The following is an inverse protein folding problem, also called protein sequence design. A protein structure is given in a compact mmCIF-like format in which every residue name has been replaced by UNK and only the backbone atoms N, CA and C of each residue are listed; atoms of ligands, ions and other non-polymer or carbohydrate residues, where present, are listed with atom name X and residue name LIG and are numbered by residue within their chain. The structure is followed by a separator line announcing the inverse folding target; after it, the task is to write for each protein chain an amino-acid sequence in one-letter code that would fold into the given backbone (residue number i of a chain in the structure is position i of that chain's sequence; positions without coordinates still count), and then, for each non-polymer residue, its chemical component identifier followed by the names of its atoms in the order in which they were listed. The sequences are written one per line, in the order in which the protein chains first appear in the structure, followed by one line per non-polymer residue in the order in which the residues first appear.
data_IF_337045080849
#
_entry.id   IF_337045080849
#
_cell.length_a   1.000
_cell.length_b   1.000
_cell.length_c   1.000
_cell.angle_alpha   90.00
_cell.angle_beta   90.00
_cell.angle_gamma   90.00
#
_symmetry.space_group_name_H-M   'P 1'
#
loop_
_entity.id
_entity.type
_entity.pdbx_description
1 polymer ?
#
# COMPACT_ATOMS: atom_id res chain seq x y z
N UNK A 1 -46.33 49.61 51.02
CA UNK A 1 -45.37 49.70 49.68
C UNK A 1 -43.82 49.07 50.24
N UNK A 2 -44.08 48.15 49.02
CA UNK A 2 -42.76 47.97 48.69
C UNK A 2 -42.77 46.81 47.76
N UNK A 3 -42.87 47.22 46.68
CA UNK A 3 -42.51 46.05 45.16
C UNK A 3 -41.00 45.97 45.09
N UNK A 4 -41.10 44.30 45.48
CA UNK A 4 -39.79 43.72 44.69
C UNK A 4 -39.81 43.17 43.66
N UNK A 5 -38.79 43.74 42.60
CA UNK A 5 -38.78 43.00 41.34
C UNK A 5 -37.77 42.29 41.52
N UNK A 6 -37.54 40.84 40.86
CA UNK A 6 -37.01 39.84 40.72
C UNK A 6 -36.98 39.62 39.14
N UNK A 7 -35.70 40.06 39.09
CA UNK A 7 -34.93 40.10 37.56
C UNK A 7 -34.47 38.45 37.15
N UNK A 8 -35.14 37.96 36.32
CA UNK A 8 -35.01 36.60 36.06
C UNK A 8 -33.95 36.88 34.77
N UNK A 9 -32.64 37.01 35.09
CA UNK A 9 -31.31 36.81 33.97
C UNK A 9 -31.17 35.40 32.98
N UNK A 10 -31.87 35.25 32.15
CA UNK A 10 -31.73 33.99 31.29
C UNK A 10 -30.44 33.79 30.84
N UNK A 11 -29.25 32.92 31.70
CA UNK A 11 -27.95 32.81 30.79
C UNK A 11 -28.06 31.36 29.95
N UNK A 12 -28.17 31.87 28.47
CA UNK A 12 -28.18 30.56 27.50
C UNK A 12 -26.66 29.98 27.31
N UNK A 13 -26.70 29.26 27.60
CA UNK A 13 -25.47 28.07 27.74
C UNK A 13 -25.73 27.35 26.46
N UNK A 14 -25.02 28.73 25.30
CA UNK A 14 -24.84 28.02 24.20
C UNK A 14 -23.68 26.38 23.88
N UNK A 15 -24.10 25.38 24.30
CA UNK A 15 -23.04 24.18 23.86
C UNK A 15 -22.73 24.36 22.62
N UNK A 16 -21.65 24.81 22.26
CA UNK A 16 -20.92 24.68 20.52
C UNK A 16 -19.97 23.50 21.11
N UNK A 17 -20.67 22.36 20.75
CA UNK A 17 -20.00 21.32 20.41
C UNK A 17 -19.38 21.04 19.45
N UNK A 18 -18.18 21.84 19.11
CA UNK A 18 -17.33 21.47 18.16
C UNK A 18 -16.75 20.04 18.14
N UNK A 19 -16.93 18.98 17.62
CA UNK A 19 -16.26 17.94 17.98
C UNK A 19 -15.09 17.84 16.60
N UNK A 20 -14.03 18.43 16.74
CA UNK A 20 -12.50 18.08 16.06
C UNK A 20 -12.58 16.69 15.94
N UNK A 21 -12.88 16.09 14.27
CA UNK A 21 -12.39 14.70 14.70
C UNK A 21 -10.87 14.71 14.54
N UNK A 22 -10.13 13.85 14.90
CA UNK A 22 -8.56 14.17 15.29
C UNK A 22 -8.35 13.32 14.41
N UNK A 23 -7.76 13.71 12.90
CA UNK A 23 -7.03 14.01 11.85
C UNK A 23 -5.94 12.90 12.25
N UNK A 24 -5.60 11.70 11.71
CA UNK A 24 -4.00 10.95 11.84
C UNK A 24 -3.72 11.62 10.46
N UNK A 25 -2.04 11.92 10.56
CA UNK A 25 -2.13 11.97 9.36
C UNK A 25 -1.15 10.80 8.69
N UNK A 26 -1.55 10.38 7.17
CA UNK A 26 -1.30 9.60 6.56
C UNK A 26 0.15 9.20 6.45
N UNK A 27 0.80 7.92 7.23
CA UNK A 27 2.53 7.83 7.41
C UNK A 27 2.78 7.29 5.66
N UNK A 28 3.84 8.14 5.23
CA UNK A 28 3.99 7.89 3.66
C UNK A 28 3.88 9.42 2.37
N UNK A 29 3.05 10.45 3.07
CA UNK A 29 3.04 11.90 2.80
C UNK A 29 4.17 12.11 2.64
N UNK A 30 4.99 13.06 2.18
CA UNK A 30 5.91 13.92 2.12
C UNK A 30 5.69 15.31 3.02
N UNK A 31 5.09 15.09 4.84
CA UNK A 31 4.40 15.87 5.36
C UNK A 31 5.97 16.12 5.96
N UNK A 32 6.13 17.44 6.77
CA UNK A 32 6.91 18.43 7.09
C UNK A 32 6.31 18.36 8.42
N UNK A 33 7.19 18.07 9.40
CA UNK A 33 7.36 17.81 10.97
C UNK A 33 7.67 19.37 11.23
N UNK A 34 7.32 20.29 11.59
CA UNK A 34 7.84 21.59 12.41
C UNK A 34 8.46 22.67 11.53
N UNK A 35 8.30 23.78 11.21
CA UNK A 35 9.19 24.85 10.83
C UNK A 35 9.76 25.04 10.32
N UNK A 36 10.31 24.26 8.87
CA UNK A 36 10.90 24.81 7.39
C UNK A 36 9.78 26.22 6.60
N UNK A 37 10.55 26.81 6.41
CA UNK A 37 10.01 28.37 6.02
C UNK A 37 8.94 28.07 4.88
N UNK A 38 8.96 27.01 3.62
CA UNK A 38 8.30 26.98 2.49
C UNK A 38 7.24 26.05 2.88
N UNK A 39 6.26 25.39 3.52
CA UNK A 39 5.48 24.35 3.31
C UNK A 39 3.87 25.31 3.28
N UNK A 40 3.20 24.93 2.53
CA UNK A 40 2.16 25.40 2.13
C UNK A 40 1.13 24.81 3.05
N UNK A 41 -0.04 25.51 3.49
CA UNK A 41 -1.24 25.00 4.33
C UNK A 41 -2.30 24.68 3.56
N UNK A 42 -2.99 23.60 2.95
CA UNK A 42 -3.70 23.87 2.08
C UNK A 42 -5.27 22.93 2.92
N UNK A 43 -6.62 23.90 2.53
CA UNK A 43 -7.60 23.38 3.20
C UNK A 43 -8.13 22.50 2.96
N UNK A 44 -8.60 21.71 2.48
CA UNK A 44 -9.72 20.46 2.01
C UNK A 44 -10.87 20.59 2.73
N UNK A 45 -12.11 21.03 2.02
CA UNK A 45 -13.60 20.53 2.84
C UNK A 45 -14.17 19.63 1.65
N UNK A 46 -15.36 19.36 2.13
CA UNK A 46 -16.51 18.83 1.33
C UNK A 46 -17.77 19.61 1.27
N UNK A 47 -18.30 19.96 0.52
CA UNK A 47 -19.58 20.70 0.20
C UNK A 47 -20.76 20.09 0.49
N UNK A 48 -21.79 20.65 0.61
CA UNK A 48 -23.25 20.13 1.02
C UNK A 48 -24.10 19.38 -0.35
N UNK A 49 -23.52 18.89 -1.57
CA UNK A 49 -24.25 18.50 -2.20
C UNK A 49 -24.23 16.89 -2.24
N UNK A 50 -25.31 16.44 -2.05
CA UNK A 50 -25.73 15.20 -2.11
C UNK A 50 -25.88 14.20 -3.35
N UNK A 51 -25.04 12.82 -2.63
CA UNK A 51 -24.52 12.02 -4.35
C UNK A 51 -26.37 11.74 -4.08
N UNK A 52 -27.10 11.00 -6.00
CA UNK A 52 -28.00 10.41 -6.34
C UNK A 52 -29.00 9.73 -5.46
N UNK A 53 -28.05 8.74 -4.30
CA UNK A 53 -28.75 8.01 -3.83
C UNK A 53 -29.09 8.51 -2.13
N UNK A 54 -28.06 9.84 -1.75
CA UNK A 54 -28.06 10.32 -0.50
C UNK A 54 -29.30 11.02 0.02
N UNK A 55 -29.70 10.51 1.15
CA UNK A 55 -30.68 11.79 1.86
C UNK A 55 -30.29 12.28 2.78
N UNK A 56 -30.07 13.72 3.10
CA UNK A 56 -29.51 14.21 4.09
C UNK A 56 -29.37 13.90 5.60
N UNK A 57 -30.13 13.16 5.87
CA UNK A 57 -30.06 12.31 7.17
C UNK A 57 -28.71 10.77 6.93
N UNK A 58 -28.93 10.38 5.55
CA UNK A 58 -27.83 9.27 5.53
C UNK A 58 -26.99 9.71 3.89
N UNK A 59 -25.44 9.70 4.37
CA UNK A 59 -24.95 10.54 4.18
C UNK A 59 -23.63 9.34 3.90
N UNK A 60 -24.04 8.40 2.75
CA UNK A 60 -23.49 7.32 2.45
C UNK A 60 -22.20 6.92 1.63
N UNK A 61 -22.05 8.61 0.98
CA UNK A 61 -21.42 8.37 -0.03
C UNK A 61 -19.86 9.32 0.20
N UNK A 62 -19.09 8.99 0.64
CA UNK A 62 -17.98 10.11 1.08
C UNK A 62 -16.98 10.36 -0.41
N UNK A 63 -16.58 11.66 -0.45
CA UNK A 63 -15.47 11.82 -1.74
C UNK A 63 -14.35 11.12 -0.90
N UNK A 64 -13.39 10.29 -1.62
CA UNK A 64 -12.25 9.98 -0.73
C UNK A 64 -11.30 10.68 -2.26
N UNK A 65 -10.33 11.33 -1.28
CA UNK A 65 -9.43 12.47 -1.32
C UNK A 65 -7.91 11.94 -1.50
N UNK A 66 -6.87 11.83 -2.22
CA UNK A 66 -5.76 11.27 -2.61
C UNK A 66 -5.30 12.13 -2.95
N UNK A 67 -3.53 12.29 -2.27
CA UNK A 67 -2.38 13.49 -2.91
C UNK A 67 -1.51 11.96 -3.31
N UNK A 68 -1.06 12.31 -4.35
CA UNK A 68 0.26 11.28 -4.98
C UNK A 68 0.02 9.81 -4.35
N UNK A 69 -1.32 9.34 -4.82
CA UNK A 69 -2.27 8.04 -4.37
C UNK A 69 -1.80 7.74 -2.99
N UNK A 70 -1.80 8.14 -1.99
CA UNK A 70 -2.06 7.93 -0.63
C UNK A 70 -3.05 8.30 0.09
N UNK A 71 -4.42 7.74 0.32
CA UNK A 71 -5.49 8.32 0.40
C UNK A 71 -5.26 8.94 2.00
N UNK A 72 -5.56 10.32 1.29
CA UNK A 72 -5.58 11.58 2.28
C UNK A 72 -6.74 11.70 3.37
N UNK A 73 -7.63 11.23 2.97
CA UNK A 73 -9.13 11.17 4.05
C UNK A 73 -10.67 10.54 2.54
N UNK A 74 -11.58 10.35 3.97
CA UNK A 74 -12.76 10.32 3.13
C UNK A 74 -13.30 11.38 3.56
N UNK A 75 -13.90 12.19 2.85
CA UNK A 75 -14.86 13.54 3.42
C UNK A 75 -16.53 13.15 2.68
N UNK A 76 -17.18 13.27 4.25
CA UNK A 76 -18.45 13.27 4.48
C UNK A 76 -18.49 14.57 4.24
N UNK A 77 -20.25 15.36 4.21
CA UNK A 77 -20.59 16.30 3.74
C UNK A 77 -20.02 17.10 5.49
N UNK A 78 -19.81 18.31 5.15
CA UNK A 78 -19.25 19.25 6.41
C UNK A 78 -17.90 18.51 6.71
N UNK A 79 -17.13 17.36 6.81
CA UNK A 79 -15.98 17.15 6.91
C UNK A 79 -14.89 18.39 6.07
N UNK A 80 -13.45 18.65 6.68
CA UNK A 80 -12.62 19.57 6.55
C UNK A 80 -11.69 18.75 7.31
N UNK A 81 -10.41 18.67 6.39
CA UNK A 81 -9.03 18.63 6.85
C UNK A 81 -8.12 19.77 6.60
N UNK A 82 -6.47 19.80 6.77
CA UNK A 82 -5.70 20.65 6.53
C UNK A 82 -4.28 19.59 6.17
N UNK A 83 -4.12 20.02 5.09
CA UNK A 83 -2.77 19.29 4.48
C UNK A 83 -1.47 20.50 4.78
N UNK A 84 -0.01 19.93 5.46
CA UNK A 84 1.10 20.42 5.16
C UNK A 84 1.89 20.16 4.26
N UNK A 85 1.85 20.97 3.09
CA UNK A 85 2.44 20.20 1.78
C UNK A 85 3.82 20.93 1.50
N UNK A 86 4.68 20.37 0.71
CA UNK A 86 6.18 21.59 0.45
C UNK A 86 5.54 22.17 -0.71
N UNK A 87 6.18 23.06 -1.77
CA UNK A 87 5.72 23.74 -3.00
C UNK A 87 6.53 22.83 -4.17
N UNK A 88 5.75 21.83 -4.23
CA UNK A 88 6.09 20.47 -4.90
C UNK A 88 4.93 20.63 -6.02
N UNK A 89 5.11 19.36 -6.78
CA UNK A 89 3.83 19.28 -7.63
C UNK A 89 3.09 17.92 -7.15
N UNK A 90 1.74 18.15 -6.83
CA UNK A 90 1.02 17.22 -6.71
C UNK A 90 0.04 16.83 -6.84
N UNK A 91 -0.03 15.24 -7.30
CA UNK A 91 -1.31 15.02 -7.87
C UNK A 91 -2.41 14.42 -6.75
N UNK A 92 -3.67 15.45 -7.24
CA UNK A 92 -4.56 15.49 -6.51
C UNK A 92 -5.93 14.63 -7.11
N UNK A 93 -5.88 13.40 -6.36
CA UNK A 93 -7.51 12.52 -6.90
C UNK A 93 -8.47 12.29 -6.02
N UNK A 94 -9.76 12.41 -6.54
CA UNK A 94 -10.50 12.66 -5.91
C UNK A 94 -11.60 11.29 -6.45
N UNK A 95 -12.21 10.38 -5.38
CA UNK A 95 -13.03 8.85 -5.73
C UNK A 95 -14.31 9.38 -5.08
N UNK A 96 -15.25 8.71 -5.84
CA UNK A 96 -16.77 8.54 -5.43
C UNK A 96 -16.92 7.16 -5.87
N UNK A 97 -17.00 5.98 -4.63
CA UNK A 97 -17.36 5.16 -5.82
C UNK A 97 -18.18 4.67 -4.88
N UNK A 98 -19.03 3.41 -5.77
CA UNK A 98 -20.55 2.28 -4.83
C UNK A 98 -20.31 1.18 -4.85
N UNK A 99 -20.57 -0.04 -4.88
CA UNK A 99 -20.78 -1.17 -4.70
C UNK A 99 -20.77 -1.44 -6.04
N UNK A 100 -20.78 -1.02 -7.41
CA UNK A 100 -21.05 -1.09 -8.22
C UNK A 100 -19.92 -0.42 -9.52
N UNK A 101 -20.14 0.69 -9.15
CA UNK A 101 -19.29 1.91 -9.85
C UNK A 101 -18.09 2.24 -9.32
N UNK A 102 -17.00 3.10 -9.54
CA UNK A 102 -16.10 4.06 -9.37
C UNK A 102 -15.69 5.04 -10.37
N UNK A 103 -15.74 6.52 -10.10
CA UNK A 103 -15.87 7.73 -10.00
C UNK A 103 -14.95 8.19 -10.48
N UNK A 104 -14.05 8.97 -10.80
CA UNK A 104 -12.74 9.84 -10.52
C UNK A 104 -12.46 10.95 -11.34
N UNK A 105 -11.53 12.01 -10.39
CA UNK A 105 -11.11 13.15 -11.15
C UNK A 105 -9.84 13.44 -10.60
N UNK A 106 -8.95 13.56 -11.67
CA UNK A 106 -7.59 13.84 -11.01
C UNK A 106 -6.80 15.43 -11.53
N UNK A 107 -6.03 15.87 -10.93
CA UNK A 107 -5.53 17.24 -10.99
C UNK A 107 -3.88 17.48 -10.69
N UNK A 108 -3.04 16.91 -11.87
CA UNK A 108 -1.98 17.75 -11.25
C UNK A 108 -1.61 18.96 -10.98
N UNK A 109 -1.17 19.22 -9.75
CA UNK A 109 -1.20 20.57 -9.62
C UNK A 109 0.13 20.93 -8.77
N UNK A 110 0.77 22.28 -8.84
CA UNK A 110 1.89 23.04 -8.33
C UNK A 110 0.68 23.75 -7.01
N UNK A 111 1.01 23.82 -5.98
CA UNK A 111 0.50 24.20 -4.43
C UNK A 111 0.64 25.79 -5.05
N UNK A 112 1.54 26.19 -5.43
CA UNK A 112 1.42 27.53 -5.43
C UNK A 112 1.07 28.23 -6.79
N UNK A 113 0.32 27.18 -7.63
CA UNK A 113 -0.71 27.68 -8.72
C UNK A 113 -2.29 27.73 -8.42
N UNK A 114 -2.12 27.43 -7.44
CA UNK A 114 -3.50 27.59 -6.30
C UNK A 114 -3.95 29.00 -6.37
N UNK A 115 -5.32 29.87 -6.80
CA UNK A 115 -5.77 31.08 -6.61
C UNK A 115 -6.09 31.09 -4.74
N UNK A 116 -6.25 30.11 -4.18
CA UNK A 116 -5.99 30.27 -2.77
C UNK A 116 -6.11 29.04 -2.12
N UNK A 117 -5.52 28.81 -0.61
CA UNK A 117 -5.53 27.88 -0.16
C UNK A 117 -6.48 26.94 0.19
N UNK A 118 -7.34 27.10 -0.63
CA UNK A 118 -8.93 26.13 -0.18
C UNK A 118 -9.34 25.39 -1.24
N UNK A 119 -9.34 24.03 -1.38
CA UNK A 119 -9.95 22.80 -2.23
C UNK A 119 -11.11 22.61 -1.33
N UNK A 120 -12.59 22.92 -2.27
CA UNK A 120 -13.91 21.95 -2.23
C UNK A 120 -14.27 21.10 -2.72
N UNK A 121 -14.35 19.93 -2.19
CA UNK A 121 -14.45 18.67 -3.39
C UNK A 121 -15.59 18.66 -3.10
N UNK A 122 -16.35 17.89 -4.28
CA UNK A 122 -18.05 18.32 -4.92
C UNK A 122 -18.08 17.09 -5.72
N UNK A 123 -19.61 17.36 -6.19
CA UNK A 123 -19.59 15.84 -6.95
C UNK A 123 -21.29 16.25 -7.54
N UNK A 124 -21.13 15.70 -8.77
CA UNK A 124 -22.09 16.29 -9.70
C UNK A 124 -22.90 15.25 -9.61
N UNK A 125 -24.10 15.08 -10.30
CA UNK A 125 -25.24 14.78 -10.05
C UNK A 125 -25.64 12.97 -10.80
N UNK A 126 -24.23 12.95 -11.45
CA UNK A 126 -24.00 11.41 -11.82
C UNK A 126 -23.24 10.76 -11.19
N UNK A 127 -22.45 11.45 -10.10
CA UNK A 127 -22.04 10.97 -9.09
C UNK A 127 -20.71 11.03 -9.25
N UNK A 128 -20.25 11.95 -10.28
CA UNK A 128 -18.63 12.50 -10.38
C UNK A 128 -18.13 13.01 -9.53
N UNK A 129 -17.29 12.87 -8.80
CA UNK A 129 -16.10 14.12 -8.07
C UNK A 129 -15.35 14.62 -8.89
N UNK A 130 -15.45 15.73 -7.82
CA UNK A 130 -14.91 17.10 -9.24
C UNK A 130 -14.21 18.09 -7.79
N UNK A 131 -12.86 18.62 -7.91
CA UNK A 131 -11.97 19.38 -7.27
C UNK A 131 -12.35 21.25 -7.62
N UNK A 132 -12.86 22.14 -6.62
CA UNK A 132 -12.64 23.47 -7.03
C UNK A 132 -11.71 23.68 -6.22
N UNK A 133 -11.39 25.17 -6.65
CA UNK A 133 -10.41 26.11 -5.85
C UNK A 133 -10.72 27.55 -6.37
N UNK A 134 -11.47 28.26 -5.20
CA UNK A 134 -12.28 29.14 -5.53
C UNK A 134 -13.11 29.91 -6.12
N UNK A 135 -14.02 28.41 -5.96
CA UNK A 135 -15.63 28.14 -6.67
C UNK A 135 -15.13 27.76 -8.57
N UNK A 136 -13.95 27.68 -9.24
CA UNK A 136 -13.59 27.27 -10.10
C UNK A 136 -13.29 25.79 -10.05
N UNK A 137 -13.90 24.79 -10.65
CA UNK A 137 -13.40 23.49 -11.14
C UNK A 137 -12.39 23.46 -11.53
N UNK A 138 -10.99 22.65 -11.28
CA UNK A 138 -9.60 22.12 -11.60
C UNK A 138 -10.08 21.59 -12.77
N UNK A 139 -9.58 21.76 -13.83
CA UNK A 139 -9.77 20.88 -14.80
C UNK A 139 -9.03 19.20 -14.48
N UNK A 140 -10.23 18.39 -14.29
CA UNK A 140 -9.99 17.11 -14.53
C UNK A 140 -9.04 16.93 -15.21
N UNK A 141 -7.81 16.13 -15.31
CA UNK A 141 -7.04 15.73 -16.22
C UNK A 141 -7.99 14.23 -16.57
N UNK A 142 -8.24 13.94 -17.84
CA UNK A 142 -8.45 12.92 -18.70
C UNK A 142 -7.12 11.94 -18.70
N UNK A 143 -6.82 11.84 -17.07
CA UNK A 143 -5.36 10.76 -17.44
C UNK A 143 -6.00 9.24 -17.37
N UNK A 144 -6.84 8.93 -18.68
CA UNK A 144 -6.49 7.68 -18.87
C UNK A 144 -5.51 6.99 -18.07
N UNK A 145 -5.66 5.90 -17.49
CA UNK A 145 -4.98 5.19 -16.43
C UNK A 145 -3.68 4.94 -17.80
N UNK A 146 -2.25 5.58 -16.90
CA UNK A 146 -1.36 4.87 -17.75
C UNK A 146 -1.43 3.83 -17.65
N UNK A 147 -1.06 2.80 -18.54
CA UNK A 147 -1.16 1.17 -17.94
C UNK A 147 0.14 1.01 -17.64
N UNK A 148 0.05 1.19 -15.72
CA UNK A 148 1.40 0.85 -15.13
C UNK A 148 1.71 -0.64 -15.03
N UNK A 149 2.67 -0.86 -16.71
CA UNK A 149 2.63 -2.16 -16.85
C UNK A 149 3.50 -2.54 -15.65
N UNK A 150 2.79 -3.74 -14.67
CA UNK A 150 3.45 -4.96 -13.77
C UNK A 150 4.33 -5.29 -14.65
N UNK A 151 5.65 -5.31 -13.94
CA UNK A 151 6.65 -6.45 -14.23
C UNK A 151 6.69 -7.22 -13.68
N UNK A 152 6.76 -8.75 -13.70
CA UNK A 152 7.30 -9.65 -13.23
C UNK A 152 8.88 -9.91 -12.77
N UNK A 153 9.61 -10.01 -12.49
CA UNK A 153 10.78 -10.40 -11.79
C UNK A 153 11.32 -11.66 -11.39
N UNK A 154 11.78 -12.84 -11.31
CA UNK A 154 12.10 -13.72 -11.13
C UNK A 154 13.56 -14.37 -10.68
N UNK A 155 13.72 -13.95 -9.28
CA UNK A 155 15.01 -14.38 -8.51
C UNK A 155 15.01 -15.72 -7.58
N UNK A 156 16.09 -16.40 -7.77
CA UNK A 156 16.46 -18.13 -7.67
C UNK A 156 17.25 -17.82 -5.90
N UNK A 157 16.75 -17.92 -4.99
CA UNK A 157 18.02 -18.49 -3.52
C UNK A 157 17.85 -20.03 -3.86
N UNK A 158 19.22 -19.68 -3.48
CA UNK A 158 19.61 -21.67 -3.50
C UNK A 158 19.44 -21.46 -2.14
N UNK A 159 19.00 -23.45 -1.87
CA UNK A 159 18.62 -23.28 -0.58
C UNK A 159 19.81 -24.16 0.42
N UNK A 160 20.86 -24.47 -0.60
CA UNK A 160 22.18 -24.42 0.62
C UNK A 160 22.74 -23.63 0.78
N UNK A 161 22.52 -22.60 0.46
CA UNK A 161 23.32 -21.02 0.96
C UNK A 161 22.15 -20.59 2.12
N UNK A 162 21.25 -20.81 1.94
CA UNK A 162 19.76 -20.41 2.92
C UNK A 162 19.82 -21.39 4.34
N UNK A 163 20.02 -22.87 3.98
CA UNK A 163 20.03 -23.41 5.05
C UNK A 163 21.36 -23.58 5.51
N UNK A 164 21.71 -24.90 6.49
CA UNK A 164 22.07 -26.02 6.95
C UNK A 164 21.67 -27.40 5.99
N UNK A 165 22.61 -28.41 5.80
CA UNK A 165 22.09 -29.40 5.43
C UNK A 165 20.72 -30.05 5.54
N UNK A 166 19.64 -30.12 5.05
CA UNK A 166 18.21 -30.77 5.14
C UNK A 166 17.37 -30.03 5.93
N UNK A 167 18.05 -28.53 6.21
CA UNK A 167 16.99 -27.20 6.48
C UNK A 167 16.31 -26.69 6.00
N UNK A 168 14.92 -26.88 6.76
CA UNK A 168 14.28 -25.48 6.68
C UNK A 168 13.68 -24.48 7.48
N UNK A 169 14.18 -24.54 8.60
CA UNK A 169 13.30 -23.11 9.87
C UNK A 169 14.49 -22.18 9.92
N UNK A 170 13.94 -21.30 10.43
CA UNK A 170 14.52 -20.16 11.01
C UNK A 170 16.04 -20.36 11.94
N UNK A 171 16.30 -21.38 12.95
CA UNK A 171 16.97 -22.17 13.08
C UNK A 171 18.38 -22.67 12.51
N UNK A 172 17.35 -23.26 11.48
CA UNK A 172 18.95 -24.19 10.20
C UNK A 172 19.24 -22.84 9.46
N UNK A 173 18.98 -21.42 9.41
CA UNK A 173 18.99 -20.41 8.58
C UNK A 173 20.75 -20.14 8.44
N UNK A 174 21.51 -19.98 8.03
CA UNK A 174 22.82 -19.70 7.57
C UNK A 174 22.86 -18.25 7.81
N UNK A 175 24.11 -17.62 8.58
CA UNK A 175 24.04 -16.35 8.40
C UNK A 175 23.84 -15.39 7.28
N UNK A 176 24.69 -16.24 6.32
CA UNK A 176 24.63 -15.59 4.67
C UNK A 176 23.37 -15.85 4.19
N UNK A 177 22.23 -17.15 4.24
CA UNK A 177 21.13 -16.89 3.96
C UNK A 177 20.15 -16.06 4.24
N UNK A 178 20.41 -15.68 5.58
CA UNK A 178 19.95 -14.56 6.33
C UNK A 178 19.82 -12.90 5.76
N UNK A 179 21.11 -12.67 5.23
CA UNK A 179 21.64 -11.55 5.28
C UNK A 179 21.22 -11.78 3.57
N UNK A 180 20.84 -12.91 2.37
CA UNK A 180 20.39 -12.57 0.93
C UNK A 180 19.43 -12.33 0.92
N UNK A 181 18.56 -13.24 2.36
CA UNK A 181 16.95 -12.61 2.25
C UNK A 181 16.47 -11.59 2.78
N UNK A 182 17.75 -10.32 3.76
CA UNK A 182 17.36 -9.56 4.31
C UNK A 182 18.03 -8.24 3.20
N UNK A 183 18.95 -8.61 2.09
CA UNK A 183 19.40 -7.89 0.84
C UNK A 183 18.06 -7.99 -0.10
N UNK A 184 17.33 -9.29 -0.32
CA UNK A 184 16.14 -9.02 -0.93
C UNK A 184 15.05 -8.23 -0.53
N UNK A 185 14.63 -8.62 0.73
CA UNK A 185 13.43 -7.33 1.51
C UNK A 185 14.27 -5.82 0.91
N UNK A 186 15.50 -5.14 1.03
CA UNK A 186 15.90 -3.99 0.83
C UNK A 186 15.88 -3.41 -0.44
N UNK A 187 15.97 -4.80 -1.73
CA UNK A 187 16.10 -4.25 -3.17
C UNK A 187 14.34 -3.86 -3.54
N UNK A 188 14.03 -5.12 -2.97
CA UNK A 188 12.18 -4.89 -3.22
C UNK A 188 11.38 -3.15 -2.53
N UNK A 189 11.83 -3.05 -1.12
CA UNK A 189 11.95 -1.76 -1.28
C UNK A 189 12.19 -0.46 -2.05
N UNK A 190 13.23 -0.70 -2.29
CA UNK A 190 13.97 0.01 -3.19
C UNK A 190 13.87 0.53 -4.46
N UNK A 191 13.45 -0.84 -5.45
CA UNK A 191 13.01 -1.35 -6.83
C UNK A 191 11.94 -0.77 -7.22
N UNK A 192 10.55 -1.01 -6.50
CA UNK A 192 9.72 -0.90 -6.86
C UNK A 192 8.90 0.48 -5.87
N UNK A 193 8.10 0.69 -7.18
CA UNK A 193 6.94 1.87 -6.78
C UNK A 193 5.61 1.33 -5.57
N UNK A 194 5.37 0.17 -6.37
CA UNK A 194 4.29 -0.34 -5.57
C UNK A 194 4.32 -1.91 -5.65
N UNK A 195 4.27 -3.45 -4.96
CA UNK A 195 4.51 -4.87 -5.47
C UNK A 195 3.06 -4.98 -5.37
N UNK A 196 2.53 -5.80 -6.17
CA UNK A 196 1.33 -6.29 -6.68
C UNK A 196 1.19 -7.86 -5.63
N UNK A 197 2.13 -8.44 -5.44
CA UNK A 197 2.37 -9.76 -5.32
C UNK A 197 3.89 -10.20 -5.48
N UNK A 198 4.07 -11.08 -4.32
CA UNK A 198 5.20 -12.15 -4.27
C UNK A 198 4.88 -13.46 -4.09
N UNK A 199 5.12 -14.27 -5.41
CA UNK A 199 4.79 -15.58 -4.82
C UNK A 199 6.37 -16.26 -4.93
N UNK A 200 6.45 -17.01 -3.64
CA UNK A 200 7.58 -18.15 -2.76
C UNK A 200 7.33 -19.40 -3.29
N UNK A 201 8.09 -19.96 -4.13
CA UNK A 201 7.71 -21.67 -4.62
C UNK A 201 9.23 -22.27 -4.10
N UNK A 202 9.34 -23.24 -3.03
CA UNK A 202 9.98 -23.88 -2.48
C UNK A 202 10.16 -24.96 -3.54
N UNK A 203 11.25 -25.97 -3.97
CA UNK A 203 11.58 -26.56 -5.06
C UNK A 203 12.99 -27.29 -4.00
N UNK A 204 12.96 -29.04 -4.23
CA UNK A 204 14.14 -29.95 -3.51
C UNK A 204 14.36 -30.51 -4.95
N UNK A 205 16.05 -30.99 -4.78
CA UNK A 205 16.14 -32.34 -5.79
C UNK A 205 15.15 -33.64 -5.51
N UNK A 206 15.08 -34.09 -6.28
CA UNK A 206 14.59 -35.33 -6.57
C UNK A 206 15.09 -36.64 -5.54
N UNK A 207 15.56 -36.79 -4.26
CA UNK A 207 16.29 -37.56 -3.39
C UNK A 207 15.56 -37.62 -2.29
N UNK A 208 14.93 -38.68 -1.75
CA UNK A 208 13.86 -38.80 -0.43
C UNK A 208 12.66 -39.44 -1.14
N UNK A 209 11.35 -38.95 -0.72
CA UNK A 209 10.18 -39.33 -1.17
C UNK A 209 8.86 -38.12 -1.50
N UNK A 210 8.09 -38.12 -2.03
CA UNK A 210 7.59 -37.05 -2.52
C UNK A 210 6.77 -36.27 -1.74
N UNK A 211 6.59 -36.98 -0.34
CA UNK A 211 5.76 -36.57 0.84
C UNK A 211 6.57 -35.71 1.46
N UNK A 212 7.85 -36.23 1.87
CA UNK A 212 8.83 -35.46 2.47
C UNK A 212 9.52 -34.15 1.88
N UNK A 213 9.73 -34.38 0.27
CA UNK A 213 9.92 -32.91 -0.45
C UNK A 213 8.86 -31.94 -0.57
N UNK A 214 7.65 -32.46 -0.89
CA UNK A 214 6.41 -31.53 -0.72
C UNK A 214 6.27 -30.33 1.00
N UNK A 215 7.02 -31.19 1.73
CA UNK A 215 6.26 -30.67 3.40
C UNK A 215 7.86 -29.69 3.17
N UNK A 216 9.15 -29.97 3.04
CA UNK A 216 10.14 -29.35 2.93
C UNK A 216 10.43 -28.16 2.20
N UNK A 217 10.18 -28.24 0.78
CA UNK A 217 9.78 -27.32 0.00
C UNK A 217 8.91 -26.12 0.78
N UNK A 218 8.18 -26.61 1.00
CA UNK A 218 7.26 -25.98 1.69
C UNK A 218 7.41 -25.08 2.77
N UNK A 219 7.94 -25.64 3.66
CA UNK A 219 8.38 -25.05 4.94
C UNK A 219 9.80 -24.27 4.69
N UNK A 220 10.51 -24.42 3.71
CA UNK A 220 11.76 -23.34 3.16
C UNK A 220 10.78 -22.24 2.93
N UNK A 221 10.20 -22.17 1.76
CA UNK A 221 9.00 -21.04 1.49
C UNK A 221 8.30 -20.05 2.55
N UNK A 222 7.78 -20.98 3.70
CA UNK A 222 7.14 -19.92 4.59
C UNK A 222 8.65 -19.58 5.31
N UNK A 223 9.83 -20.11 5.32
CA UNK A 223 10.54 -19.60 6.36
C UNK A 223 11.00 -18.02 5.78
N UNK A 224 11.69 -17.92 4.33
CA UNK A 224 11.64 -17.10 3.48
C UNK A 224 10.83 -16.04 3.84
N UNK A 225 9.38 -15.98 3.82
CA UNK A 225 8.39 -15.18 3.87
C UNK A 225 8.45 -14.81 5.58
N UNK A 226 8.55 -15.86 6.17
CA UNK A 226 8.53 -15.08 7.45
C UNK A 226 9.57 -13.94 7.43
N UNK A 227 11.16 -14.21 6.84
CA UNK A 227 12.24 -13.25 7.06
C UNK A 227 11.83 -11.95 6.46
N UNK A 228 10.99 -12.00 5.16
CA UNK A 228 10.68 -10.78 4.39
C UNK A 228 9.98 -9.97 4.99
N UNK A 229 8.69 -10.57 6.06
CA UNK A 229 7.93 -9.88 6.94
C UNK A 229 8.78 -8.85 7.54
N UNK A 230 9.60 -10.01 8.06
CA UNK A 230 10.15 -9.05 9.73
C UNK A 230 11.46 -8.07 8.95
N UNK A 231 11.27 -7.94 7.73
CA UNK A 231 12.17 -6.71 7.02
C UNK A 231 11.27 -6.09 6.44
N UNK A 232 10.14 -5.86 6.46
CA UNK A 232 9.07 -4.75 6.48
C UNK A 232 8.00 -4.95 4.81
N UNK A 233 8.21 -5.85 4.58
CA UNK A 233 7.66 -6.58 3.42
C UNK A 233 6.45 -7.19 3.84
N UNK A 234 5.02 -6.27 3.27
CA UNK A 234 3.63 -6.16 3.94
C UNK A 234 3.20 -8.07 3.41
N UNK A 235 2.83 -8.19 4.18
CA UNK A 235 2.54 -9.92 4.59
C UNK A 235 1.14 -9.99 3.55
N UNK A 236 0.36 -9.43 2.94
CA UNK A 236 -0.97 -9.64 2.23
C UNK A 236 -0.68 -9.34 0.55
N UNK A 237 1.29 -9.26 0.26
CA UNK A 237 1.44 -9.63 -0.87
C UNK A 237 2.27 -10.74 -0.87
N UNK A 238 2.86 -11.30 -0.14
CA UNK A 238 3.24 -13.06 -0.10
C UNK A 238 2.38 -13.74 0.18
N UNK A 239 2.65 -14.61 -0.84
CA UNK A 239 2.44 -15.99 -1.43
C UNK A 239 3.12 -17.05 -1.24
N UNK A 240 3.15 -18.53 -1.15
CA UNK A 240 4.00 -19.61 -0.41
C UNK A 240 2.88 -20.79 -1.31
N UNK A 241 4.04 -21.44 -1.95
CA UNK A 241 3.87 -22.74 -2.74
C UNK A 241 4.69 -23.73 -2.10
N UNK A 242 4.56 -24.93 -2.41
CA UNK A 242 5.36 -25.79 -3.43
C UNK A 242 5.29 -26.96 -4.48
N UNK A 243 6.53 -26.95 -4.60
CA UNK A 243 6.53 -27.91 -5.72
C UNK A 243 7.44 -29.38 -5.85
N UNK A 244 7.88 -29.31 -4.79
CA UNK A 244 8.82 -30.59 -3.71
C UNK A 244 9.93 -30.82 -4.97
N UNK A 245 10.13 -31.78 -5.75
CA UNK A 245 11.00 -32.68 -6.78
C UNK A 245 10.67 -31.87 -8.36
N UNK A 246 9.10 -31.71 -8.48
CA UNK A 246 8.55 -31.73 -9.50
C UNK A 246 8.83 -30.86 -10.37
N UNK A 247 9.08 -30.08 -10.41
CA UNK A 247 10.01 -29.04 -11.07
C UNK A 247 12.04 -28.79 -11.04
N UNK A 248 12.70 -29.25 -11.42
CA UNK A 248 13.62 -29.62 -11.25
C UNK A 248 13.90 -28.82 -12.84
N UNK A 249 15.42 -28.09 -12.54
CA UNK A 249 16.39 -27.37 -13.60
C UNK A 249 17.20 -28.21 -14.06
N UNK A 250 17.85 -28.87 -13.50
CA UNK A 250 18.92 -30.11 -13.92
C UNK A 250 18.27 -31.32 -15.06
N UNK A 251 19.28 -31.93 -15.53
CA UNK A 251 19.13 -32.32 -16.60
C UNK A 251 19.40 -34.21 -16.13
N UNK A 252 18.77 -34.16 -14.60
CA UNK A 252 18.82 -35.55 -13.93
C UNK A 252 20.18 -36.18 -13.39
N UNK A 253 21.11 -35.56 -14.37
CA UNK A 253 22.92 -35.47 -13.58
C UNK A 253 23.19 -37.21 -14.06
N UNK A 254 23.40 -37.70 -15.58
CA UNK A 254 24.12 -38.74 -15.74
C UNK A 254 25.02 -39.21 -15.65
N UNK A 255 25.92 -38.35 -15.67
CA UNK A 255 27.36 -38.58 -15.65
C UNK A 255 27.97 -38.43 -14.02
N UNK A 256 26.90 -38.51 -12.72
CA UNK A 256 26.93 -38.44 -11.36
C UNK A 256 28.09 -39.46 -11.40
N UNK A 257 28.90 -40.13 -11.09
CA UNK A 257 29.42 -41.35 -10.53
C UNK A 257 29.51 -41.66 -9.05
N UNK A 258 29.45 -40.74 -8.25
CA UNK A 258 29.05 -40.80 -7.01
C UNK A 258 28.16 -40.08 -5.98
N UNK A 259 27.80 -40.82 -5.08
CA UNK A 259 26.69 -40.17 -4.52
C UNK A 259 27.01 -39.06 -4.27
N UNK A 260 28.01 -38.21 -3.61
CA UNK A 260 28.38 -37.00 -4.11
C UNK A 260 28.21 -36.32 -4.89
N UNK A 261 28.91 -36.59 -5.73
CA UNK A 261 28.79 -36.23 -7.29
C UNK A 261 27.26 -35.85 -8.00
N UNK A 262 26.50 -37.14 -7.19
CA UNK A 262 24.98 -36.27 -7.22
C UNK A 262 24.30 -35.39 -7.17
N UNK A 263 24.60 -35.61 -5.34
CA UNK A 263 24.24 -34.79 -4.70
C UNK A 263 24.65 -32.88 -5.10
N UNK A 264 25.81 -33.09 -5.69
CA UNK A 264 26.48 -31.53 -5.83
C UNK A 264 26.09 -30.93 -7.49
N UNK A 265 25.21 -32.27 -8.38
CA UNK A 265 25.54 -31.88 -9.87
C UNK A 265 23.75 -31.20 -9.38
N UNK A 266 22.77 -32.01 -8.42
CA UNK A 266 21.43 -31.73 -8.61
C UNK A 266 21.65 -30.67 -7.07
N UNK A 267 22.30 -29.64 -6.70
CA UNK A 267 22.23 -28.59 -6.25
C UNK A 267 21.38 -27.18 -6.66
N UNK A 268 21.41 -27.22 -8.22
CA UNK A 268 20.77 -26.10 -8.48
C UNK A 268 18.71 -25.97 -8.34
N UNK A 269 18.51 -27.43 -7.92
CA UNK A 269 17.09 -27.96 -7.60
C UNK A 269 16.97 -27.49 -6.08
N UNK A 270 17.43 -27.43 -5.44
CA UNK A 270 17.29 -26.99 -3.99
C UNK A 270 16.82 -25.83 -3.96
N UNK A 271 16.01 -25.08 -4.15
CA UNK A 271 16.27 -23.68 -4.54
C UNK A 271 14.49 -23.11 -4.01
N UNK A 272 14.42 -21.89 -3.12
CA UNK A 272 13.40 -20.89 -3.44
C UNK A 272 13.05 -19.90 -4.51
N UNK A 273 12.15 -19.99 -5.62
CA UNK A 273 11.90 -18.86 -6.78
C UNK A 273 11.11 -18.07 -6.13
N UNK A 274 11.30 -16.53 -6.60
CA UNK A 274 11.07 -15.72 -5.91
C UNK A 274 10.14 -15.10 -6.99
N UNK A 275 9.35 -14.98 -7.08
CA UNK A 275 8.29 -13.70 -8.23
C UNK A 275 7.71 -12.96 -7.95
N UNK A 276 8.27 -11.57 -8.10
CA UNK A 276 7.85 -10.37 -7.67
C UNK A 276 6.85 -9.57 -9.07
N UNK A 277 5.93 -9.53 -8.54
CA UNK A 277 5.23 -8.26 -9.16
C UNK A 277 4.68 -7.06 -9.22
N UNK A 278 5.11 -6.52 -9.79
CA UNK A 278 4.67 -4.96 -9.58
C UNK A 278 5.07 -3.73 -10.43
N UNK A 279 5.17 -2.70 -9.75
CA UNK A 279 5.60 -1.34 -10.52
C UNK A 279 7.00 -0.93 -10.55
N UNK A 280 7.87 -1.35 -11.13
CA UNK A 280 9.49 -0.92 -10.82
C UNK A 280 9.91 0.58 -10.93
N UNK A 281 10.90 1.06 -10.24
CA UNK A 281 11.06 2.82 -10.34
C UNK A 281 11.73 2.58 -11.63
#
# INVERSE_FOLDING_TARGET
MYKLRLLVIAVSIGLSACAANNYSQPTGLRFQEGGNDKAQVINVKRDDKLCAEDAPEKQNCPINFYIDNIQSGSFYINNAAQYRLKPEIYNFKVKNCTSQECQSCDVDLQTNQLSDNNLTLSIDKNGKPYILNNGKELVCSKKEATPTIEHTSVIQLSADTLFKFDGSTLNDLLPKGRQEVTDLASKISQGYVSVSAIKLTGHTDRLGNHNYNQKLAQSRADTVRNLLIQNGVADSVISTASMGETQPVTDGCPNAKSQEALKTCLQPDRRVTVEITGISK
#
